data_IF_022878340959
#
_entry.id   IF_022878340959
#
_cell.length_a   1.000
_cell.length_b   1.000
_cell.length_c   1.000
_cell.angle_alpha   90.00
_cell.angle_beta   90.00
_cell.angle_gamma   90.00
#
_symmetry.space_group_name_H-M   'P 1'
#
loop_
_entity.id
_entity.type
_entity.pdbx_description
1 polymer ?
#
# COMPACT_ATOMS: atom_id res chain seq x y z
N UNK A 1 -16.35 -30.06 -9.04
CA UNK A 1 -15.38 -29.18 -9.09
C UNK A 1 -15.24 -27.90 -8.87
N UNK A 2 -16.58 -27.26 -8.33
CA UNK A 2 -17.26 -25.77 -8.35
C UNK A 2 -16.69 -25.26 -6.80
N UNK A 3 -16.16 -26.44 -5.99
CA UNK A 3 -16.19 -26.40 -4.35
C UNK A 3 -14.69 -25.89 -4.08
N UNK A 4 -13.89 -26.28 -4.77
CA UNK A 4 -12.19 -25.97 -4.77
C UNK A 4 -11.78 -24.62 -5.60
N UNK A 5 -12.86 -24.10 -6.74
CA UNK A 5 -12.62 -22.97 -6.67
C UNK A 5 -13.11 -21.93 -5.99
N UNK A 6 -14.22 -21.62 -5.44
CA UNK A 6 -14.47 -20.83 -4.60
C UNK A 6 -13.64 -20.97 -3.50
N UNK A 7 -13.45 -22.13 -2.83
CA UNK A 7 -12.22 -22.25 -1.45
C UNK A 7 -10.88 -21.21 -2.07
N UNK A 8 -10.18 -21.30 -2.77
CA UNK A 8 -9.75 -20.86 -3.47
C UNK A 8 -9.29 -19.23 -3.37
N UNK A 9 -10.34 -18.76 -4.42
CA UNK A 9 -11.00 -17.16 -4.05
C UNK A 9 -10.86 -17.22 -3.12
N UNK A 10 -11.48 -17.56 -1.69
CA UNK A 10 -11.79 -17.28 -0.20
C UNK A 10 -10.27 -17.04 0.37
N UNK A 11 -9.27 -18.08 -0.06
CA UNK A 11 -7.80 -18.06 0.67
C UNK A 11 -7.18 -16.54 -0.13
N UNK A 12 -7.22 -16.45 -1.50
CA UNK A 12 -6.44 -15.54 -2.02
C UNK A 12 -7.23 -13.67 -1.10
N UNK A 13 -8.23 -13.60 -0.67
CA UNK A 13 -8.85 -12.67 -0.69
C UNK A 13 -8.40 -12.85 0.87
N UNK A 14 -8.33 -13.74 1.80
CA UNK A 14 -7.90 -13.34 3.20
C UNK A 14 -6.24 -13.23 3.18
N UNK A 15 -5.40 -13.65 2.05
CA UNK A 15 -4.22 -13.23 2.29
C UNK A 15 -4.12 -11.70 1.70
N UNK A 16 -4.35 -11.25 0.44
CA UNK A 16 -4.77 -9.99 0.30
C UNK A 16 -5.07 -9.07 1.82
N UNK A 17 -6.24 -9.36 2.31
CA UNK A 17 -6.41 -8.45 3.65
C UNK A 17 -5.41 -8.68 4.66
N UNK A 18 -4.99 -10.06 4.80
CA UNK A 18 -3.52 -9.55 5.60
C UNK A 18 -2.26 -9.50 5.30
N UNK A 19 -2.25 -8.56 3.91
CA UNK A 19 -0.96 -8.43 3.59
C UNK A 19 -1.48 -6.67 3.41
N UNK A 20 -2.88 -6.62 3.65
CA UNK A 20 -2.88 -4.42 4.16
C UNK A 20 -3.26 -4.25 5.13
N UNK A 21 -2.96 -5.62 6.01
CA UNK A 21 -3.14 -5.08 7.78
C UNK A 21 -2.15 -4.95 8.12
N UNK A 22 -1.00 -6.05 7.69
CA UNK A 22 0.65 -5.74 7.78
C UNK A 22 1.50 -4.88 7.23
N UNK A 23 1.31 -3.99 5.83
CA UNK A 23 1.58 -2.97 5.34
C UNK A 23 0.98 -1.88 6.21
N UNK A 24 -0.27 -1.91 6.57
CA UNK A 24 -0.54 -0.83 7.65
C UNK A 24 0.19 -0.54 8.88
N UNK A 25 0.48 -1.53 9.19
CA UNK A 25 1.44 -1.59 11.00
C UNK A 25 2.73 -0.98 10.59
N UNK A 26 3.33 -1.69 9.47
CA UNK A 26 4.51 -1.41 8.91
C UNK A 26 4.60 0.36 9.01
N UNK A 27 3.78 0.70 7.67
CA UNK A 27 3.51 2.29 7.88
C UNK A 27 3.13 3.24 8.96
N UNK A 28 2.61 2.64 9.70
CA UNK A 28 2.47 3.66 11.44
C UNK A 28 3.31 3.63 11.82
N UNK A 29 4.52 2.67 11.97
CA UNK A 29 5.91 2.37 12.81
C UNK A 29 6.82 3.13 11.85
N UNK A 30 6.73 3.30 10.43
CA UNK A 30 7.82 4.18 9.53
C UNK A 30 7.19 5.59 9.62
N UNK A 31 5.57 6.18 9.65
CA UNK A 31 5.49 7.46 9.55
C UNK A 31 6.06 8.00 11.43
N UNK A 32 5.95 7.61 12.05
CA UNK A 32 6.59 7.96 13.90
C UNK A 32 8.03 8.00 13.87
N UNK A 33 9.12 7.42 13.09
CA UNK A 33 10.30 7.51 13.38
C UNK A 33 11.20 8.19 11.89
N UNK A 34 12.38 8.33 12.72
CA UNK A 34 13.52 8.97 11.55
C UNK A 34 13.77 7.35 10.50
N UNK A 35 12.80 7.34 9.98
CA UNK A 35 13.26 6.20 8.61
C UNK A 35 14.61 6.44 7.26
N UNK A 36 15.16 5.88 6.86
CA UNK A 36 16.17 6.24 6.36
C UNK A 36 16.08 6.47 4.63
N UNK A 37 16.89 7.03 3.78
CA UNK A 37 16.78 7.07 1.97
C UNK A 37 16.36 5.47 1.95
N UNK A 38 17.24 4.29 1.91
CA UNK A 38 17.18 2.81 1.58
C UNK A 38 16.25 2.67 1.81
N UNK A 39 15.71 2.24 3.85
CA UNK A 39 14.31 2.02 4.37
C UNK A 39 13.31 2.49 3.72
N UNK A 40 13.28 3.94 3.29
CA UNK A 40 12.05 4.63 2.72
C UNK A 40 11.74 4.09 1.64
N UNK A 41 12.65 3.75 0.33
CA UNK A 41 13.03 3.29 -0.80
C UNK A 41 12.51 2.01 -0.97
N UNK A 42 12.88 0.84 0.20
CA UNK A 42 12.03 -0.14 0.69
C UNK A 42 10.45 -0.26 0.58
N UNK A 43 10.60 0.28 1.78
CA UNK A 43 8.46 0.83 2.09
C UNK A 43 7.54 1.48 1.13
N UNK A 44 8.64 1.98 0.13
CA UNK A 44 7.85 2.60 -0.67
C UNK A 44 7.19 1.76 -1.87
N UNK A 45 8.59 1.29 -2.34
CA UNK A 45 8.22 -0.02 -3.02
C UNK A 45 7.54 -1.37 -3.01
N UNK A 46 7.54 -1.93 -2.07
CA UNK A 46 6.69 -2.73 -1.39
C UNK A 46 5.27 -1.89 -0.98
N UNK A 47 4.94 -0.95 -0.52
CA UNK A 47 3.38 -0.24 -0.71
C UNK A 47 3.06 -0.27 -1.72
N UNK A 48 3.54 0.47 -3.45
CA UNK A 48 3.15 0.48 -4.75
C UNK A 48 2.95 -0.92 -5.11
N UNK A 49 3.37 -1.97 -4.83
CA UNK A 49 3.02 -3.16 -4.97
C UNK A 49 1.91 -3.99 -4.65
N UNK A 50 1.79 -3.89 -3.28
CA UNK A 50 0.61 -4.53 -2.36
C UNK A 50 -0.64 -3.86 -2.49
N UNK A 51 0.06 -2.31 -2.67
CA UNK A 51 -1.14 -1.64 -3.06
C UNK A 51 -1.97 -1.67 -4.34
N UNK A 52 -0.94 -2.36 -5.35
CA UNK A 52 -1.12 -2.23 -7.02
C UNK A 52 -1.52 -0.46 -7.40
N UNK A 53 -0.45 0.05 -6.89
CA UNK A 53 -0.29 1.49 -7.37
C UNK A 53 0.64 1.53 -8.37
N UNK A 54 -0.37 1.99 -9.59
CA UNK A 54 0.45 2.13 -11.09
C UNK A 54 1.30 3.79 -10.85
N UNK A 55 2.47 3.92 -11.70
CA UNK A 55 3.29 4.83 -11.79
C UNK A 55 2.11 6.41 -11.71
N UNK A 56 1.31 6.30 -12.41
CA UNK A 56 0.22 7.04 -12.37
C UNK A 56 -0.49 7.67 -11.16
N UNK A 57 -1.47 6.55 -11.54
CA UNK A 57 -1.83 6.77 -9.71
C UNK A 57 -1.07 7.44 -8.40
N UNK A 58 -0.24 6.64 -8.30
CA UNK A 58 0.99 7.06 -7.28
C UNK A 58 1.47 8.65 -7.81
N UNK A 59 1.63 9.06 -8.50
CA UNK A 59 1.73 10.36 -9.47
C UNK A 59 0.93 11.27 -8.92
N UNK A 60 -0.25 10.93 -9.39
CA UNK A 60 -1.65 11.73 -8.90
C UNK A 60 -2.17 11.67 -7.30
N UNK A 61 -1.63 10.66 -6.49
CA UNK A 61 -1.66 10.46 -5.35
C UNK A 61 -0.60 11.62 -4.55
N UNK A 62 0.54 11.66 -4.76
CA UNK A 62 1.63 12.25 -4.37
C UNK A 62 1.82 14.07 -5.07
N UNK A 63 1.11 14.07 -5.99
CA UNK A 63 1.18 15.56 -6.62
C UNK A 63 2.47 15.69 -7.00
N UNK A 64 3.31 14.72 -8.07
CA UNK A 64 4.19 14.45 -8.03
C UNK A 64 4.77 13.88 -10.05
N UNK A 65 5.59 13.97 -10.79
CA UNK A 65 5.91 13.19 -12.17
C UNK A 65 5.99 11.80 -11.66
N UNK A 66 6.00 11.49 -12.75
CA UNK A 66 6.33 9.60 -13.05
C UNK A 66 7.53 9.64 -12.81
N UNK A 67 8.38 10.18 -13.30
CA UNK A 67 10.10 9.90 -12.88
C UNK A 67 10.02 10.13 -11.24
N UNK A 68 9.63 10.81 -10.72
CA UNK A 68 10.02 10.87 -9.41
C UNK A 68 9.52 9.75 -8.47
N UNK A 69 8.40 9.14 -8.74
CA UNK A 69 7.82 7.78 -8.16
C UNK A 69 8.95 6.77 -8.23
N UNK A 70 9.16 6.44 -10.08
CA UNK A 70 10.40 5.73 -10.41
C UNK A 70 11.73 5.63 -9.20
N UNK A 71 11.67 6.82 -9.16
CA UNK A 71 13.31 7.05 -8.50
C UNK A 71 12.79 7.11 -6.91
N UNK A 72 12.14 6.93 -6.35
CA UNK A 72 11.63 6.59 -5.24
C UNK A 72 11.42 5.16 -4.70
N UNK A 73 10.93 4.38 -5.79
CA UNK A 73 10.83 3.15 -5.76
C UNK A 73 12.14 2.23 -6.24
N UNK A 74 12.82 3.24 -6.99
CA UNK A 74 14.59 2.34 -7.44
C UNK A 74 15.53 2.82 -6.35
N UNK A 75 15.00 3.40 -5.28
CA UNK A 75 15.97 4.07 -4.61
C UNK A 75 17.01 5.04 -4.99
N UNK A 76 17.18 5.75 -5.85
CA UNK A 76 17.96 6.99 -6.36
C UNK A 76 17.55 8.17 -5.75
N UNK A 77 16.65 8.35 -5.30
CA UNK A 77 15.95 9.49 -4.62
C UNK A 77 14.93 8.93 -3.16
N UNK A 78 14.98 9.89 -2.25
CA UNK A 78 13.68 10.14 -1.15
C UNK A 78 12.93 11.71 -1.62
N UNK A 79 11.90 11.62 -0.68
CA UNK A 79 11.33 12.50 -0.20
C UNK A 79 12.61 13.46 0.98
N UNK A 80 12.47 15.30 0.90
CA UNK A 80 13.36 15.23 2.08
C UNK A 80 12.54 14.50 3.69
N UNK A 81 13.70 14.22 4.28
CA UNK A 81 13.04 13.28 5.56
C UNK A 81 12.07 14.03 6.52
N UNK A 82 11.91 15.42 6.90
CA UNK A 82 10.64 15.91 7.08
C UNK A 82 8.90 15.72 6.28
N UNK A 83 9.49 14.93 5.09
CA UNK A 83 8.40 14.73 3.97
C UNK A 83 7.94 13.71 4.05
N UNK A 84 8.69 12.17 4.54
CA UNK A 84 8.34 10.93 4.62
C UNK A 84 7.75 10.42 5.16
N UNK A 85 7.27 11.11 6.73
CA UNK A 85 6.14 10.45 6.98
C UNK A 85 4.71 10.86 6.70
N UNK A 86 4.65 11.92 5.43
CA UNK A 86 3.23 12.42 5.07
C UNK A 86 3.29 11.86 3.66
N UNK A 87 4.12 11.33 3.28
CA UNK A 87 3.99 9.90 2.08
C UNK A 87 3.45 8.56 3.10
N UNK A 88 3.89 8.06 3.96
CA UNK A 88 3.80 7.13 4.85
C UNK A 88 2.21 7.14 5.39
N UNK A 89 1.84 8.25 5.68
CA UNK A 89 0.25 8.53 5.94
C UNK A 89 -0.66 8.63 4.83
N UNK A 90 0.10 8.72 3.57
CA UNK A 90 -0.84 8.52 2.35
C UNK A 90 -1.26 7.45 1.85
N UNK A 91 -0.03 7.06 1.88
CA UNK A 91 -0.16 4.84 1.32
C UNK A 91 -1.06 4.84 2.47
N UNK A 92 -0.94 4.71 3.76
CA UNK A 92 -1.68 4.22 4.87
C UNK A 92 -3.43 4.50 4.72
N UNK A 93 -3.52 5.45 4.08
CA UNK A 93 -4.88 5.88 4.04
C UNK A 93 -5.40 4.96 2.81
N UNK A 94 -4.75 4.78 1.70
CA UNK A 94 -5.03 4.06 0.80
C UNK A 94 -5.09 2.67 1.36
N UNK A 95 -4.57 2.47 1.79
CA UNK A 95 -4.47 1.30 2.28
C UNK A 95 -5.64 0.54 3.46
N UNK A 96 -6.04 1.60 4.46
CA UNK A 96 -7.62 1.90 5.20
C UNK A 96 -8.75 1.87 4.25
N UNK A 97 -8.66 2.62 2.87
CA UNK A 97 -10.07 2.80 1.98
C UNK A 97 -10.18 1.64 1.00
N UNK A 98 -8.67 0.60 0.84
CA UNK A 98 -9.42 -0.77 0.63
C UNK A 98 -9.73 -1.52 1.48
N UNK A 99 -9.06 -1.53 2.72
CA UNK A 99 -9.88 -2.38 3.53
C UNK A 99 -11.26 -2.46 3.77
N UNK A 100 -11.50 -1.23 3.58
CA UNK A 100 -13.49 -0.87 4.06
C UNK A 100 -14.32 -1.46 3.40
N UNK A 101 -13.24 -1.13 1.64
CA UNK A 101 -13.92 -1.30 0.44
C UNK A 101 -14.05 -3.38 0.39
N UNK A 102 -13.22 -4.07 0.90
CA UNK A 102 -13.15 -5.65 1.41
C UNK A 102 -14.24 -5.56 2.35
N UNK A 103 -14.40 -5.14 3.32
CA UNK A 103 -15.51 -5.24 4.78
C UNK A 103 -17.03 -5.15 4.10
N UNK A 104 -16.96 -4.15 3.33
CA UNK A 104 -18.30 -3.45 2.96
C UNK A 104 -18.80 -4.63 1.86
N UNK A 105 -18.14 -5.17 1.13
CA UNK A 105 -18.12 -6.25 -0.18
C UNK A 105 -18.40 -7.49 0.55
N UNK A 106 -18.11 -8.03 1.60
CA UNK A 106 -18.19 -9.15 2.28
C UNK A 106 -19.67 -8.89 3.35
N UNK A 107 -20.06 -7.82 4.32
CA UNK A 107 -21.30 -7.83 4.56
C UNK A 107 -22.44 -7.99 3.47
N UNK A 108 -22.18 -7.24 2.51
CA UNK A 108 -22.99 -7.40 1.39
C UNK A 108 -23.69 -8.64 0.55
N UNK A 109 -22.27 -9.65 0.30
CA UNK A 109 -22.47 -10.74 0.13
C UNK A 109 -22.82 -11.74 0.84
N UNK A 110 -23.49 -11.57 2.38
CA UNK A 110 -23.67 -12.18 3.31
C UNK A 110 -25.09 -11.79 3.98
N UNK A 111 -25.99 -10.96 3.28
CA UNK A 111 -27.10 -10.37 3.25
C UNK A 111 -28.24 -11.04 2.25
#
# INVERSE_FOLDING_TARGET
MATLAIDRLTEAEAARVASLEELKAILVDAENRDVKREEFSELFALSIRVLELDQESAAKLFKTSRPTISRWAAGLSAPHILGRPAVFRALRKVANDRLRQHTASVVDASA
#
